data_IF_886775367351
#
_entry.id   IF_886775367351
#
_cell.length_a   1.000
_cell.length_b   1.000
_cell.length_c   1.000
_cell.angle_alpha   90.00
_cell.angle_beta   90.00
_cell.angle_gamma   90.00
#
_symmetry.space_group_name_H-M   'P 1'
#
loop_
_entity.id
_entity.type
_entity.pdbx_description
1 polymer ?
#
# COMPACT_ATOMS: atom_id res chain seq x y z
N UNK A 1 21.50 -9.50 -4.37
CA UNK A 1 20.38 -8.15 -4.06
C UNK A 1 21.11 -7.55 -2.86
N UNK A 2 21.52 -6.05 -3.35
CA UNK A 2 21.88 -5.06 -2.22
C UNK A 2 20.54 -4.81 -1.55
N UNK A 3 20.52 -5.19 -0.28
CA UNK A 3 19.75 -4.86 0.55
C UNK A 3 19.57 -3.47 0.95
N UNK A 4 19.63 -2.19 -0.04
CA UNK A 4 19.33 -1.02 0.40
C UNK A 4 17.96 -0.76 1.19
N UNK A 5 18.13 -0.14 2.15
CA UNK A 5 16.73 0.37 3.08
C UNK A 5 15.68 1.24 1.96
N UNK A 6 14.40 1.62 1.49
CA UNK A 6 13.67 2.70 0.82
C UNK A 6 13.75 3.09 1.90
N UNK A 7 13.37 4.47 1.54
CA UNK A 7 12.98 5.30 2.52
C UNK A 7 11.53 5.27 3.18
N UNK A 8 10.52 4.83 2.41
CA UNK A 8 9.18 4.32 2.99
C UNK A 8 9.07 2.82 3.67
N UNK A 9 10.27 1.84 3.68
CA UNK A 9 10.44 0.89 4.52
C UNK A 9 9.94 0.59 5.66
N UNK A 10 10.46 1.86 6.80
CA UNK A 10 9.88 2.08 7.97
C UNK A 10 8.84 2.17 8.12
N UNK A 11 7.85 3.08 7.31
CA UNK A 11 6.24 2.81 7.53
C UNK A 11 5.93 1.54 6.87
N UNK A 12 6.04 1.06 6.10
CA UNK A 12 5.30 -0.34 5.42
C UNK A 12 5.76 -1.44 6.09
N UNK A 13 6.75 -1.23 7.34
CA UNK A 13 6.90 -2.42 7.76
C UNK A 13 6.32 -2.23 8.94
N UNK A 14 6.20 -0.96 9.49
CA UNK A 14 4.70 -1.14 10.43
C UNK A 14 3.50 -0.89 10.21
N UNK A 15 3.55 -1.31 9.22
CA UNK A 15 1.86 -1.45 8.09
C UNK A 15 1.45 -3.02 8.51
N UNK A 16 3.01 -3.62 7.77
CA UNK A 16 3.41 -5.13 7.74
C UNK A 16 2.83 -6.00 9.19
N UNK A 17 3.47 -5.56 10.37
CA UNK A 17 3.42 -5.90 11.62
C UNK A 17 2.06 -5.62 12.43
N UNK A 18 1.18 -4.42 11.72
CA UNK A 18 0.53 -3.88 12.64
C UNK A 18 -0.81 -5.13 11.81
N UNK A 19 -0.79 -5.53 10.32
CA UNK A 19 -1.74 -6.31 9.94
C UNK A 19 -1.40 -8.30 10.40
N UNK A 20 -0.13 -8.42 10.87
CA UNK A 20 0.01 -9.27 11.90
C UNK A 20 -0.48 -9.66 12.83
N UNK A 21 -0.14 -8.09 13.85
CA UNK A 21 -0.62 -8.47 14.74
C UNK A 21 -2.33 -8.31 15.08
N UNK A 22 -3.24 -8.35 14.04
CA UNK A 22 -4.21 -8.09 13.34
C UNK A 22 -4.78 -9.40 12.93
N UNK A 23 -3.87 -10.61 12.46
CA UNK A 23 -4.03 -11.89 12.18
C UNK A 23 -4.31 -11.67 10.28
N UNK A 24 -4.59 -10.53 9.74
CA UNK A 24 -4.12 -10.37 8.42
C UNK A 24 -2.71 -10.51 7.75
N UNK A 25 -1.96 -11.04 7.88
CA UNK A 25 -0.89 -11.00 7.18
C UNK A 25 -1.06 -11.10 5.75
N UNK A 26 -0.19 -10.21 5.05
CA UNK A 26 -0.44 -10.73 3.38
C UNK A 26 0.27 -11.83 2.81
N UNK A 27 -0.18 -12.70 2.17
CA UNK A 27 0.36 -13.94 1.54
C UNK A 27 1.32 -13.58 0.27
N UNK A 28 1.61 -11.79 0.39
CA UNK A 28 3.08 -11.89 -0.42
C UNK A 28 3.01 -10.34 0.15
N UNK A 29 4.38 -9.71 -0.04
CA UNK A 29 4.20 -8.41 0.32
C UNK A 29 6.17 -8.02 -0.59
N UNK A 30 6.43 -6.56 -0.60
CA UNK A 30 7.39 -5.48 -1.47
C UNK A 30 7.41 -4.26 -1.61
N UNK A 31 8.10 -4.22 -1.47
CA UNK A 31 8.70 -2.41 -1.57
C UNK A 31 9.93 -2.26 -2.74
N UNK A 32 9.70 -1.44 -3.86
CA UNK A 32 10.42 -0.80 -4.65
C UNK A 32 10.60 0.32 -4.94
N UNK A 33 11.57 0.52 -5.87
CA UNK A 33 12.18 2.22 -6.16
C UNK A 33 12.42 2.13 -7.93
N UNK A 34 11.54 1.00 -8.53
CA UNK A 34 12.19 0.80 -9.78
C UNK A 34 11.10 1.51 -10.63
N UNK A 35 9.99 1.37 -10.45
CA UNK A 35 8.64 1.99 -11.21
C UNK A 35 8.73 3.05 -11.84
N UNK A 36 8.46 3.34 -13.21
CA UNK A 36 8.55 4.67 -13.17
C UNK A 36 7.51 5.48 -12.81
N UNK A 37 7.74 6.80 -12.38
CA UNK A 37 6.58 8.00 -11.85
C UNK A 37 5.74 8.22 -12.97
N UNK A 38 4.46 7.68 -12.75
CA UNK A 38 3.31 8.31 -13.29
C UNK A 38 2.70 9.22 -13.21
N UNK A 39 2.91 9.67 -12.05
CA UNK A 39 2.36 11.11 -11.58
C UNK A 39 3.50 12.03 -12.18
N UNK A 40 4.48 11.99 -12.75
CA UNK A 40 5.00 13.29 -13.38
C UNK A 40 4.63 13.49 -14.66
N UNK A 41 4.68 15.07 -14.96
CA UNK A 41 4.30 15.86 -16.37
C UNK A 41 5.30 16.28 -17.14
N UNK A 42 6.63 16.75 -16.26
CA UNK A 42 7.54 17.68 -16.52
C UNK A 42 8.48 17.13 -17.39
N UNK A 43 9.99 17.58 -17.72
CA UNK A 43 10.82 16.93 -18.32
C UNK A 43 11.52 15.71 -17.93
N UNK A 44 10.83 14.95 -16.49
CA UNK A 44 11.80 13.57 -16.54
C UNK A 44 10.49 12.72 -16.38
N UNK A 45 9.78 12.99 -17.35
CA UNK A 45 8.37 12.04 -16.90
C UNK A 45 8.56 11.43 -18.47
N UNK A 46 8.54 9.84 -17.80
CA UNK A 46 9.19 8.36 -18.16
C UNK A 46 10.31 8.10 -18.03
N UNK A 47 10.99 8.45 -17.04
CA UNK A 47 12.50 8.37 -16.72
C UNK A 47 12.95 8.04 -15.04
N UNK A 48 12.04 8.88 -14.51
CA UNK A 48 12.18 9.12 -12.94
C UNK A 48 11.03 7.70 -12.59
N UNK A 49 11.62 7.35 -11.27
CA UNK A 49 11.09 6.73 -10.71
C UNK A 49 10.50 6.76 -9.47
N UNK A 50 9.42 5.99 -8.79
CA UNK A 50 8.95 6.04 -7.47
C UNK A 50 8.47 5.12 -6.62
N UNK A 51 8.81 5.75 -5.64
CA UNK A 51 8.73 4.66 -4.67
C UNK A 51 7.33 4.13 -4.42
N UNK A 52 7.12 2.53 -4.81
CA UNK A 52 6.13 1.73 -4.20
C UNK A 52 6.04 0.95 -3.15
N UNK A 53 4.42 0.33 -2.39
CA UNK A 53 4.57 -0.78 -1.73
C UNK A 53 3.24 -1.88 -2.62
N UNK A 54 3.11 -2.29 -2.07
CA UNK A 54 2.14 -3.63 -2.72
C UNK A 54 2.40 -4.81 -1.65
N UNK A 55 1.37 -5.20 -1.35
CA UNK A 55 0.41 -6.26 -0.20
C UNK A 55 -0.77 -7.01 -0.81
N UNK A 56 -0.31 -8.47 -1.21
CA UNK A 56 -1.26 -9.26 -1.47
C UNK A 56 -1.91 -10.04 -0.99
N UNK A 57 -3.20 -10.41 -0.81
CA UNK A 57 -3.80 -11.61 -0.12
C UNK A 57 -4.62 -12.17 -1.40
N UNK A 58 -3.98 -13.15 -1.58
CA UNK A 58 -4.65 -14.27 -2.38
C UNK A 58 -5.63 -14.79 -2.31
N UNK A 59 -6.57 -15.65 -3.32
CA UNK A 59 -7.73 -16.79 -2.89
C UNK A 59 -7.88 -17.48 -1.88
N UNK A 60 -6.28 -17.38 -1.04
CA UNK A 60 -6.57 -18.62 -0.25
C UNK A 60 -6.02 -18.01 1.35
N UNK A 61 -5.83 -16.41 1.63
CA UNK A 61 -6.02 -15.63 2.34
C UNK A 61 -6.69 -15.83 3.73
N UNK A 62 -6.30 -15.99 5.00
CA UNK A 62 -6.97 -16.66 5.95
C UNK A 62 -8.15 -14.95 6.08
N UNK A 63 -9.50 -15.49 6.01
CA UNK A 63 -10.34 -14.15 6.33
C UNK A 63 -10.64 -13.74 5.22
N UNK A 64 -10.16 -13.82 4.34
CA UNK A 64 -10.73 -13.30 2.77
C UNK A 64 -12.48 -13.76 2.62
N UNK A 65 -13.32 -12.98 2.02
CA UNK A 65 -14.50 -13.73 1.80
C UNK A 65 -14.29 -13.65 0.57
N UNK A 66 -14.66 -15.49 0.14
CA UNK A 66 -13.96 -15.95 -1.22
C UNK A 66 -15.43 -15.58 -2.22
N UNK A 67 -16.57 -15.47 -2.07
CA UNK A 67 -18.04 -15.04 -2.67
C UNK A 67 -17.33 -13.34 -3.24
N UNK A 68 -17.13 -12.70 -2.46
CA UNK A 68 -17.02 -11.11 -2.73
C UNK A 68 -15.88 -10.97 -3.68
N UNK A 69 -14.56 -11.83 -3.27
CA UNK A 69 -13.29 -11.64 -3.29
C UNK A 69 -12.52 -13.01 -3.62
N UNK A 70 -12.83 -14.17 -4.68
CA UNK A 70 -12.86 -15.29 -5.10
C UNK A 70 -11.09 -14.98 -5.15
N UNK A 71 -10.45 -14.33 -5.86
CA UNK A 71 -8.85 -14.52 -6.41
C UNK A 71 -8.02 -13.41 -5.03
N UNK A 72 -8.33 -12.91 -4.07
CA UNK A 72 -8.29 -12.09 -3.25
C UNK A 72 -8.30 -10.58 -3.64
N UNK A 73 -6.83 -9.62 -3.11
CA UNK A 73 -6.86 -8.25 -3.07
C UNK A 73 -5.61 -7.61 -3.21
N UNK A 74 -5.63 -6.76 -4.02
CA UNK A 74 -4.30 -5.95 -3.65
C UNK A 74 -4.76 -4.69 -3.15
N UNK A 75 -3.19 -4.33 -1.94
CA UNK A 75 -3.37 -3.01 -1.80
C UNK A 75 -1.92 -2.29 -2.41
N UNK A 76 -2.16 -1.02 -2.54
CA UNK A 76 -0.46 -0.08 -3.09
C UNK A 76 -0.53 1.23 -2.44
N UNK A 77 0.50 1.19 -1.95
CA UNK A 77 1.16 2.55 -1.69
C UNK A 77 2.27 3.21 -2.76
N UNK A 78 2.21 4.63 -3.01
CA UNK A 78 3.00 4.88 -4.05
C UNK A 78 3.24 6.51 -4.06
N UNK A 79 4.39 6.88 -3.85
CA UNK A 79 4.97 8.23 -4.15
C UNK A 79 4.66 8.68 -5.13
N UNK A 80 4.33 10.09 -5.46
CA UNK A 80 3.99 11.36 -4.50
C UNK A 80 2.76 10.93 -3.93
N UNK A 81 1.94 10.21 -4.62
CA UNK A 81 0.06 9.77 -3.69
C UNK A 81 0.65 10.23 -1.87
N UNK A 82 1.84 9.11 -1.97
CA UNK A 82 1.72 8.69 -0.47
C UNK A 82 0.71 8.22 0.08
N UNK A 83 -0.49 7.83 -0.48
CA UNK A 83 -1.96 7.25 -0.13
C UNK A 83 -1.72 5.68 -0.55
N UNK A 84 -2.79 5.04 0.48
CA UNK A 84 -2.86 3.59 0.06
C UNK A 84 -4.08 3.42 -1.00
N UNK A 85 -4.06 2.66 -1.81
CA UNK A 85 -5.04 2.28 -3.13
C UNK A 85 -5.13 0.68 -2.93
N UNK A 86 -6.38 0.23 -3.38
CA UNK A 86 -6.54 -0.92 -3.22
C UNK A 86 -7.58 -1.36 -4.59
N UNK A 87 -7.27 -2.93 -5.12
CA UNK A 87 -8.13 -3.07 -5.93
C UNK A 87 -8.67 -4.68 -5.78
N UNK A 88 -9.61 -5.62 -6.46
CA UNK A 88 -9.72 -6.88 -6.05
C UNK A 88 -8.88 -7.31 -7.04
N UNK A 89 -8.37 -9.08 -6.90
CA UNK A 89 -7.67 -9.78 -8.44
C UNK A 89 -8.52 -10.29 -9.04
N UNK A 90 -7.97 -10.56 -10.24
CA UNK A 90 -8.75 -11.97 -11.34
C UNK A 90 -7.68 -13.40 -11.10
N UNK A 91 -8.39 -14.07 -11.68
CA UNK A 91 -7.59 -15.35 -11.34
C UNK A 91 -6.42 -15.35 -12.34
N UNK A 92 -5.28 -15.52 -11.78
CA UNK A 92 -3.90 -15.26 -12.10
C UNK A 92 -3.04 -13.99 -11.74
N UNK A 93 -4.03 -13.33 -10.91
CA UNK A 93 -3.40 -12.30 -10.17
C UNK A 93 -2.95 -10.99 -10.85
N UNK A 94 -3.91 -10.48 -11.83
CA UNK A 94 -4.36 -9.73 -12.42
C UNK A 94 -4.70 -8.57 -11.46
N UNK A 95 -5.00 -7.45 -11.79
CA UNK A 95 -6.10 -6.61 -11.22
C UNK A 95 -7.41 -6.30 -12.07
N UNK A 96 -8.74 -6.58 -11.15
CA UNK A 96 -10.04 -6.67 -12.11
C UNK A 96 -10.64 -4.98 -12.41
N UNK A 97 -9.46 -4.03 -11.21
CA UNK A 97 -9.37 -2.84 -12.10
C UNK A 97 -8.03 -1.72 -11.97
N UNK A 98 -8.16 -0.52 -11.89
CA UNK A 98 -7.18 0.20 -11.59
C UNK A 98 -7.69 0.37 -9.78
N UNK A 99 -6.25 0.81 -9.10
CA UNK A 99 -6.43 0.73 -8.03
C UNK A 99 -6.98 2.18 -7.82
N UNK A 100 -8.05 1.76 -6.66
CA UNK A 100 -8.84 2.78 -5.95
C UNK A 100 -8.28 3.24 -4.78
N UNK A 101 -8.12 4.74 -4.52
CA UNK A 101 -8.18 5.50 -3.34
C UNK A 101 -8.60 5.05 -2.09
N UNK A 102 -7.91 4.98 -0.66
CA UNK A 102 -8.81 4.58 0.42
C UNK A 102 -8.93 5.83 0.85
N UNK A 103 -10.00 7.01 1.05
CA UNK A 103 -9.27 8.34 0.89
C UNK A 103 -9.43 8.64 2.55
N UNK A 104 -9.98 7.91 3.64
CA UNK A 104 -10.15 7.63 5.06
C UNK A 104 -8.47 7.50 5.70
N UNK A 105 -7.70 6.87 4.91
CA UNK A 105 -6.48 6.71 5.58
C UNK A 105 -5.67 7.28 5.48
N UNK A 106 -5.78 8.29 4.57
CA UNK A 106 -5.16 9.94 4.18
C UNK A 106 -3.57 9.08 3.76
N UNK A 107 -2.39 10.37 4.12
CA UNK A 107 -1.22 9.75 3.78
C UNK A 107 -0.24 9.70 5.32
N UNK A 108 0.43 8.11 5.37
CA UNK A 108 1.40 8.24 6.04
C UNK A 108 -0.11 7.24 7.40
N UNK A 109 -1.09 7.04 6.48
CA UNK A 109 -2.37 6.57 8.41
C UNK A 109 -1.81 5.90 9.31
N UNK A 110 -2.17 6.07 10.48
CA UNK A 110 -2.06 4.72 11.74
C UNK A 110 -1.95 3.47 10.80
N UNK A 111 -0.91 2.40 11.00
CA UNK A 111 -0.80 1.23 10.52
C UNK A 111 -2.24 0.15 11.07
N UNK A 112 -2.37 0.37 12.37
CA UNK A 112 -3.96 -0.45 12.98
C UNK A 112 -5.26 0.61 12.09
N UNK A 113 -5.12 1.81 11.70
CA UNK A 113 -6.38 1.83 10.95
C UNK A 113 -6.25 1.57 9.72
N UNK A 114 -5.20 1.17 8.57
CA UNK A 114 -4.79 0.29 7.95
C UNK A 114 -5.38 -0.95 8.04
N UNK A 115 -5.18 -1.79 9.13
CA UNK A 115 -5.53 -3.05 9.29
C UNK A 115 -6.53 -3.47 9.42
N UNK A 116 -7.34 -2.07 9.68
CA UNK A 116 -9.24 -1.95 9.93
C UNK A 116 -9.56 -1.48 8.58
N UNK A 117 -8.86 -1.12 8.14
CA UNK A 117 -9.69 -1.22 6.33
C UNK A 117 -9.56 -2.27 5.51
N UNK A 118 -8.40 -2.59 5.51
CA UNK A 118 -8.17 -3.83 5.06
C UNK A 118 -8.95 -5.25 5.65
N UNK A 119 -8.93 -5.30 6.72
CA UNK A 119 -9.91 -5.95 7.29
C UNK A 119 -11.44 -6.13 6.74
N UNK A 120 -11.75 -4.83 6.53
CA UNK A 120 -13.06 -4.85 5.78
C UNK A 120 -12.99 -4.62 4.30
N UNK A 121 -12.30 -4.60 3.47
CA UNK A 121 -12.30 -4.99 2.05
C UNK A 121 -12.08 -6.43 2.52
N UNK A 122 -11.13 -7.30 3.06
CA UNK A 122 -10.87 -9.15 2.92
C UNK A 122 -12.62 -9.21 3.37
N UNK A 123 -13.41 -8.90 4.19
CA UNK A 123 -14.96 -9.53 3.92
C UNK A 123 -16.03 -8.96 3.37
N UNK A 124 -15.65 -7.91 2.00
CA UNK A 124 -16.17 -7.49 1.23
C UNK A 124 -17.10 -6.58 1.82
N UNK A 125 -16.88 -5.38 2.64
CA UNK A 125 -17.52 -4.52 3.41
C UNK A 125 -17.07 -3.62 2.83
N UNK A 126 -17.57 -2.07 3.02
CA UNK A 126 -16.91 -0.84 2.89
C UNK A 126 -15.87 -0.25 4.04
N UNK A 127 -14.58 -0.04 3.52
CA UNK A 127 -13.46 0.60 4.50
C UNK A 127 -14.22 1.69 5.52
N UNK A 128 -13.76 1.78 6.44
CA UNK A 128 -14.51 2.62 7.40
C UNK A 128 -14.29 4.27 7.07
N UNK A 129 -15.66 4.99 6.78
CA UNK A 129 -15.63 6.21 6.93
C UNK A 129 -15.09 7.39 7.72
N UNK A 130 -14.81 7.24 8.70
CA UNK A 130 -13.43 8.04 9.37
C UNK A 130 -12.24 8.00 9.28
N UNK A 131 -12.16 8.96 9.49
CA UNK A 131 -10.71 9.58 8.80
C UNK A 131 -9.41 8.99 9.62
N UNK A 132 -8.28 8.54 9.70
CA UNK A 132 -7.56 7.75 10.08
C UNK A 132 -6.77 8.93 10.88
N UNK A 133 -5.76 8.51 12.07
CA UNK A 133 -4.90 9.66 12.33
C UNK A 133 -3.53 9.41 11.96
N UNK A 134 -3.12 10.60 11.53
CA UNK A 134 -1.36 10.11 11.09
C UNK A 134 -0.96 8.78 12.06
N UNK A 135 -0.04 8.54 11.26
CA UNK A 135 1.19 7.55 12.22
C UNK A 135 2.32 8.28 13.15
N UNK A 136 2.73 8.18 14.27
CA UNK A 136 3.90 9.09 14.85
C UNK A 136 5.07 9.00 14.24
N UNK A 137 5.29 7.84 13.41
CA UNK A 137 6.70 7.58 12.35
C UNK A 137 6.10 8.87 11.29
N UNK A 138 5.22 9.33 10.89
CA UNK A 138 5.50 9.46 9.37
C UNK A 138 6.28 11.16 9.14
N UNK A 139 6.28 12.20 10.26
CA UNK A 139 7.20 13.16 9.73
C UNK A 139 8.65 12.49 9.55
N UNK A 140 9.10 11.37 10.01
CA UNK A 140 10.55 11.34 9.79
C UNK A 140 10.59 10.64 8.32
N UNK A 141 9.47 9.87 8.17
CA UNK A 141 9.81 9.20 6.83
C UNK A 141 8.98 9.65 5.92
N UNK A 142 8.59 10.74 5.89
CA UNK A 142 8.06 11.82 5.22
C UNK A 142 9.73 12.48 4.43
N UNK A 143 10.20 12.88 5.42
CA UNK A 143 11.47 13.89 5.69
C UNK A 143 12.27 13.07 4.85
N UNK A 144 12.62 11.85 5.01
CA UNK A 144 12.81 10.34 3.95
C UNK A 144 12.95 10.77 2.49
N UNK A 145 11.60 10.09 2.31
CA UNK A 145 11.15 10.27 1.05
C UNK A 145 11.22 11.29 0.25
N UNK A 146 10.94 12.89 0.62
CA UNK A 146 11.21 13.89 0.06
C UNK A 146 12.78 14.05 -0.17
N UNK A 147 13.56 13.90 0.98
CA UNK A 147 14.95 13.56 0.38
C UNK A 147 15.43 13.01 -0.65
N UNK A 148 14.95 11.46 -0.76
CA UNK A 148 14.74 10.79 -1.51
C UNK A 148 14.22 11.27 -3.07
N UNK A 149 13.50 11.94 -3.15
CA UNK A 149 12.65 12.39 -4.24
C UNK A 149 13.45 13.78 -4.91
N UNK A 150 14.23 14.69 -4.39
CA UNK A 150 14.69 15.57 -4.58
C UNK A 150 16.01 15.04 -4.84
N UNK A 151 16.80 13.59 -4.70
CA UNK A 151 17.62 13.39 -5.44
C UNK A 151 17.93 12.89 -6.99
N UNK A 152 16.45 12.31 -7.11
CA UNK A 152 16.58 11.42 -8.62
C UNK A 152 16.34 12.96 -9.31
#
# INVERSE_FOLDING_TARGET
MTAHTLPHDPYITAVVDALAAAGLEPTDAWTSEAEIDRYRTDADAGVATMLSAVLIWGGDAPGLNTEAHEDGITLVWEHPAEQWQWAPRKAHGELEHEPEFLPTLGRYADPTSVAVAVRALLWGDTPPEVYAPNWSGADAVRTAVTAWASSE
#
